data_IF_754337051504
#
_entry.id   IF_754337051504
#
_cell.length_a   1.000
_cell.length_b   1.000
_cell.length_c   1.000
_cell.angle_alpha   90.00
_cell.angle_beta   90.00
_cell.angle_gamma   90.00
#
_symmetry.space_group_name_H-M   'P 1'
#
loop_
_entity.id
_entity.type
_entity.pdbx_description
1 polymer ?
#
# COMPACT_ATOMS: atom_id res chain seq x y z
N UNK A 1 1.04 -27.31 -3.58
CA UNK A 1 0.42 -26.02 -4.26
C UNK A 1 1.22 -25.97 -5.00
N UNK A 2 1.51 -25.06 -6.09
CA UNK A 2 2.16 -24.52 -6.84
C UNK A 2 2.80 -23.09 -5.89
N UNK A 3 3.74 -22.59 -6.45
CA UNK A 3 4.32 -21.54 -6.20
C UNK A 3 3.79 -20.46 -6.92
N UNK A 4 4.02 -19.20 -6.56
CA UNK A 4 3.82 -17.85 -6.89
C UNK A 4 5.45 -17.08 -6.67
N UNK A 5 5.61 -16.48 -7.79
CA UNK A 5 6.74 -15.87 -7.77
C UNK A 5 6.65 -14.22 -8.28
N UNK A 6 7.51 -13.54 -7.34
CA UNK A 6 7.94 -12.52 -8.09
C UNK A 6 8.29 -12.14 -9.09
N UNK A 7 8.32 -11.34 -10.16
CA UNK A 7 9.31 -11.51 -11.13
C UNK A 7 10.09 -10.38 -11.01
N UNK A 8 9.46 -8.92 -11.01
CA UNK A 8 10.19 -7.95 -10.82
C UNK A 8 8.76 -6.50 -10.42
N UNK A 9 9.48 -5.59 -9.84
CA UNK A 9 8.42 -4.37 -9.03
C UNK A 9 9.20 -3.26 -9.39
N UNK A 10 8.17 -2.23 -9.98
CA UNK A 10 7.97 -0.88 -10.08
C UNK A 10 6.86 0.06 -9.50
N UNK A 11 7.86 1.09 -9.22
CA UNK A 11 6.38 2.23 -9.09
C UNK A 11 7.11 3.51 -9.75
N UNK A 12 6.42 5.16 -9.46
CA UNK A 12 6.26 6.37 -9.80
C UNK A 12 6.92 6.26 -8.82
N UNK A 13 7.74 7.60 -8.46
CA UNK A 13 7.62 8.57 -7.86
C UNK A 13 6.91 9.06 -7.04
N UNK A 14 6.12 9.33 -5.69
CA UNK A 14 4.82 9.59 -5.30
C UNK A 14 5.00 11.28 -5.27
N UNK A 15 4.11 11.97 -5.93
CA UNK A 15 3.59 13.52 -6.22
C UNK A 15 3.24 13.36 -4.69
N UNK A 16 3.78 14.76 -4.43
CA UNK A 16 2.41 15.54 -3.01
C UNK A 16 1.35 15.87 -3.76
N UNK A 17 0.85 16.55 -2.76
CA UNK A 17 -0.43 17.44 -2.82
C UNK A 17 -0.22 18.33 -3.42
N UNK A 18 -0.90 18.82 -4.60
CA UNK A 18 -0.57 19.81 -5.80
C UNK A 18 0.86 20.26 -6.09
N UNK A 19 1.36 18.59 -5.97
CA UNK A 19 2.84 18.23 -6.95
C UNK A 19 2.97 18.17 -8.15
N UNK A 20 4.24 17.81 -8.87
CA UNK A 20 3.86 18.06 -9.90
C UNK A 20 3.21 16.66 -10.99
N UNK A 21 2.57 15.72 -10.03
CA UNK A 21 1.82 14.76 -10.42
C UNK A 21 0.12 15.05 -10.38
N UNK A 22 -0.04 16.16 -9.78
CA UNK A 22 -1.24 16.86 -9.74
C UNK A 22 -2.22 16.75 -10.55
N UNK A 23 -1.75 17.13 -12.08
CA UNK A 23 -2.25 16.91 -13.33
C UNK A 23 -2.20 15.73 -14.63
N UNK A 24 -1.67 14.56 -13.62
CA UNK A 24 -1.42 13.65 -14.87
C UNK A 24 -2.81 12.78 -14.69
N UNK A 25 -3.68 12.47 -15.57
CA UNK A 25 -4.63 11.86 -15.66
C UNK A 25 -4.46 10.39 -14.92
N UNK A 26 -5.80 9.83 -13.82
CA UNK A 26 -5.12 8.88 -13.22
C UNK A 26 -4.76 7.63 -13.97
N UNK A 27 -5.51 7.73 -15.49
CA UNK A 27 -5.25 6.23 -16.27
C UNK A 27 -3.92 6.10 -16.92
N UNK A 28 -3.12 7.59 -16.97
CA UNK A 28 -1.44 7.42 -17.55
C UNK A 28 -0.76 7.32 -16.28
N UNK A 29 -0.77 7.81 -14.83
CA UNK A 29 -0.11 7.69 -13.82
C UNK A 29 -0.37 6.47 -13.66
N UNK A 30 -1.28 5.07 -13.90
CA UNK A 30 -1.32 3.92 -13.80
C UNK A 30 -0.10 3.18 -14.76
N UNK A 31 -0.75 3.40 -15.84
CA UNK A 31 -0.19 2.92 -17.14
C UNK A 31 1.95 3.10 -16.95
N UNK A 32 1.84 4.03 -16.62
CA UNK A 32 3.70 4.22 -16.36
C UNK A 32 4.56 3.64 -15.84
N UNK A 33 3.92 3.20 -14.38
CA UNK A 33 4.68 1.32 -14.05
C UNK A 33 4.75 0.60 -14.78
N UNK A 34 3.85 0.13 -15.54
CA UNK A 34 2.73 -1.49 -16.26
C UNK A 34 3.99 -0.83 -17.64
N UNK A 35 4.19 0.48 -18.21
CA UNK A 35 5.29 0.47 -19.33
C UNK A 35 7.12 -0.02 -18.93
N UNK A 36 6.62 0.33 -18.15
CA UNK A 36 8.17 0.25 -17.25
C UNK A 36 8.86 -0.96 -16.64
N UNK A 37 7.51 -1.82 -16.04
CA UNK A 37 7.74 -3.70 -15.87
C UNK A 37 7.42 -4.25 -17.29
N UNK A 38 6.73 -4.24 -18.23
CA UNK A 38 6.69 -4.77 -19.75
C UNK A 38 7.99 -4.25 -20.32
N UNK A 39 8.97 -3.10 -20.24
CA UNK A 39 9.91 -3.21 -20.97
C UNK A 39 11.46 -3.56 -20.07
N UNK A 40 11.30 -3.28 -18.25
CA UNK A 40 12.24 -4.48 -17.93
C UNK A 40 12.45 -5.79 -17.55
N UNK A 41 11.37 -6.49 -18.04
CA UNK A 41 11.41 -7.67 -17.93
C UNK A 41 11.40 -8.21 -19.62
N UNK A 42 11.01 -7.46 -20.55
CA UNK A 42 11.33 -8.03 -21.43
C UNK A 42 10.34 -9.38 -21.88
N UNK A 43 9.59 -8.95 -21.37
CA UNK A 43 8.29 -10.10 -21.54
C UNK A 43 7.29 -9.75 -22.74
N UNK A 44 6.92 -10.77 -23.53
CA UNK A 44 5.70 -10.53 -24.58
C UNK A 44 4.74 -10.03 -23.57
N UNK A 45 3.94 -8.65 -23.82
CA UNK A 45 2.75 -8.27 -22.82
C UNK A 45 1.55 -9.11 -23.48
N UNK A 46 1.86 -9.86 -24.66
CA UNK A 46 0.70 -10.27 -24.59
C UNK A 46 0.49 -12.24 -24.20
N UNK A 47 1.45 -12.23 -23.60
CA UNK A 47 1.27 -13.45 -22.45
C UNK A 47 0.53 -13.31 -21.43
N UNK A 48 0.63 -12.34 -20.95
CA UNK A 48 0.06 -11.40 -19.72
C UNK A 48 -1.38 -12.20 -19.69
N UNK A 49 -1.70 -13.34 -18.60
CA UNK A 49 -3.11 -13.77 -18.95
C UNK A 49 -4.39 -12.74 -17.83
N UNK A 50 -3.70 -11.57 -17.05
CA UNK A 50 -4.96 -10.56 -17.01
C UNK A 50 -3.64 -9.81 -15.92
N UNK A 51 -5.07 -8.72 -15.74
CA UNK A 51 -4.61 -7.42 -15.02
C UNK A 51 -4.99 -6.97 -13.42
N UNK A 52 -4.54 -7.30 -12.38
CA UNK A 52 -5.46 -7.11 -10.79
C UNK A 52 -4.88 -5.80 -10.24
N UNK A 53 -6.06 -4.65 -10.75
CA UNK A 53 -5.29 -3.65 -10.29
C UNK A 53 -5.99 -3.03 -9.08
N UNK A 54 -5.31 -2.28 -8.12
CA UNK A 54 -5.98 -1.81 -6.71
C UNK A 54 -6.31 -0.09 -6.71
N UNK A 55 -7.57 0.25 -7.02
CA UNK A 55 -7.76 1.74 -6.50
C UNK A 55 -8.98 1.91 -5.64
N UNK A 56 -8.49 3.05 -5.37
CA UNK A 56 -10.48 3.45 -3.99
C UNK A 56 -10.65 4.26 -4.77
N UNK A 57 -11.85 4.93 -4.25
CA UNK A 57 -12.86 5.94 -4.99
C UNK A 57 -12.49 5.94 -6.52
N UNK A 58 -13.53 4.96 -6.91
CA UNK A 58 -13.49 4.38 -8.02
C UNK A 58 -14.77 5.08 -9.15
N UNK A 59 -14.32 6.40 -9.14
CA UNK A 59 -15.13 7.71 -9.72
C UNK A 59 -14.44 8.67 -10.43
N UNK A 60 -15.59 9.12 -11.35
CA UNK A 60 -14.71 9.96 -12.57
C UNK A 60 -13.78 9.73 -13.16
N UNK A 61 -12.51 10.04 -13.25
CA UNK A 61 -11.50 9.38 -14.20
C UNK A 61 -10.65 7.80 -13.86
N UNK A 62 -11.60 7.60 -12.43
CA UNK A 62 -10.90 6.29 -11.48
C UNK A 62 -11.89 5.28 -11.57
N UNK A 63 -12.96 5.79 -12.64
CA UNK A 63 -14.37 4.63 -13.04
C UNK A 63 -13.99 3.98 -14.17
N UNK A 64 -14.50 2.98 -14.50
CA UNK A 64 -15.41 2.47 -15.90
C UNK A 64 -13.89 1.21 -15.69
N UNK A 65 -13.73 0.41 -14.30
CA UNK A 65 -12.40 -0.30 -14.65
C UNK A 65 -11.33 0.52 -14.63
N UNK A 66 -10.68 1.15 -14.14
CA UNK A 66 -9.44 1.33 -14.55
C UNK A 66 -8.21 0.27 -14.71
N UNK A 67 -8.34 -0.41 -13.98
CA UNK A 67 -7.47 -2.36 -14.24
C UNK A 67 -7.48 -2.22 -15.68
N UNK A 68 -8.57 -1.85 -16.29
CA UNK A 68 -8.80 -2.52 -17.56
C UNK A 68 -8.06 -1.11 -17.80
N UNK A 69 -8.59 -0.01 -17.97
CA UNK A 69 -7.96 1.28 -18.84
C UNK A 69 -6.64 1.67 -18.75
N UNK A 70 -5.65 1.37 -17.42
CA UNK A 70 -4.29 1.40 -17.40
C UNK A 70 -3.52 0.43 -18.11
N UNK A 71 -4.13 -0.53 -18.49
CA UNK A 71 -3.60 -1.40 -19.49
C UNK A 71 -3.78 -1.30 -20.92
N UNK A 72 -4.73 -0.63 -21.19
CA UNK A 72 -5.06 -0.04 -22.78
C UNK A 72 -4.33 1.19 -23.13
N UNK A 73 -4.34 1.95 -21.92
CA UNK A 73 -3.53 3.51 -22.08
C UNK A 73 -2.05 2.91 -22.34
N UNK A 74 -1.63 1.96 -21.45
CA UNK A 74 0.01 1.72 -21.55
C UNK A 74 0.55 1.53 -23.31
N UNK A 75 -1.15 1.52 -23.72
CA UNK A 75 -0.60 0.80 -25.38
C UNK A 75 -0.27 -1.14 -25.55
N UNK A 76 -0.80 -1.92 -24.19
CA UNK A 76 -0.44 -3.07 -24.53
C UNK A 76 -2.00 -3.81 -24.98
N UNK A 77 -1.85 -5.57 -25.65
CA UNK A 77 -3.01 -5.86 -26.26
C UNK A 77 -4.22 -5.94 -25.43
N UNK A 78 -5.20 -5.91 -26.54
CA UNK A 78 -6.24 -5.26 -26.18
C UNK A 78 -7.09 -7.00 -25.68
N UNK A 79 -6.54 -8.14 -25.95
CA UNK A 79 -6.71 -9.37 -25.54
C UNK A 79 -6.64 -9.59 -24.14
N UNK A 80 -5.62 -8.82 -23.41
CA UNK A 80 -5.21 -9.21 -21.81
C UNK A 80 -6.19 -8.63 -21.17
N UNK A 81 -7.13 -9.10 -20.54
CA UNK A 81 -8.16 -8.57 -18.72
C UNK A 81 -7.71 -7.69 -18.30
N UNK A 82 -8.64 -7.30 -17.40
CA UNK A 82 -8.40 -6.40 -16.24
C UNK A 82 -9.24 -6.55 -15.67
N UNK A 83 -8.86 -6.19 -14.43
CA UNK A 83 -10.27 -6.36 -13.03
C UNK A 83 -9.52 -5.13 -12.17
N UNK A 84 -10.46 -4.18 -11.39
CA UNK A 84 -10.33 -3.54 -10.68
C UNK A 84 -10.43 -3.82 -9.64
N UNK A 85 -9.87 -3.98 -8.07
CA UNK A 85 -9.69 -4.36 -6.54
C UNK A 85 -9.88 -2.77 -5.84
N UNK A 86 -11.02 -2.98 -4.99
CA UNK A 86 -11.14 -2.08 -3.84
C UNK A 86 -11.30 -2.68 -2.66
N UNK A 87 -9.97 -2.70 -1.80
CA UNK A 87 -10.23 -2.81 -0.03
C UNK A 87 -9.05 -2.20 1.15
N UNK A 88 -9.56 -0.98 0.48
CA UNK A 88 -9.41 0.23 0.85
C UNK A 88 -7.87 0.55 0.61
N UNK A 89 -7.44 1.07 2.19
CA UNK A 89 -6.02 1.12 1.46
C UNK A 89 -4.74 -0.15 1.20
N UNK A 90 -5.75 -1.31 0.99
CA UNK A 90 -4.95 -2.52 1.10
C UNK A 90 -4.95 -3.17 -0.35
N UNK A 91 -5.93 -2.08 -1.37
CA UNK A 91 -6.41 -2.72 -2.51
C UNK A 91 -5.16 -3.54 -3.25
N UNK A 92 -4.14 -2.62 -3.48
CA UNK A 92 -2.70 -3.12 -4.54
C UNK A 92 -2.52 -4.50 -3.89
N UNK A 93 -1.86 -4.43 -2.49
CA UNK A 93 -1.87 -5.39 -1.68
C UNK A 93 -2.62 -7.00 -2.49
N UNK A 94 -3.64 -7.00 -2.30
CA UNK A 94 -5.42 -7.42 -2.36
C UNK A 94 -5.18 -8.05 -3.60
N UNK A 95 -4.49 -7.06 -4.65
CA UNK A 95 -4.58 -7.01 -6.26
C UNK A 95 -3.11 -8.09 -6.55
N UNK A 96 -2.42 -8.21 -5.75
CA UNK A 96 -0.93 -9.08 -5.59
C UNK A 96 -1.32 -10.46 -4.86
N UNK A 97 -2.23 -10.10 -4.02
CA UNK A 97 -2.80 -11.58 -3.33
C UNK A 97 -4.20 -12.52 -4.53
N UNK A 98 -4.39 -11.78 -5.26
CA UNK A 98 -5.49 -12.51 -6.10
C UNK A 98 -4.67 -13.07 -7.22
N UNK A 99 -3.73 -12.42 -7.56
CA UNK A 99 -2.73 -12.58 -8.77
C UNK A 99 -1.68 -13.79 -8.49
N UNK A 100 -1.38 -14.03 -6.99
CA UNK A 100 -0.49 -15.14 -7.04
C UNK A 100 -1.57 -16.13 -6.26
N UNK A 101 -2.88 -15.96 -6.22
CA UNK A 101 -4.06 -17.03 -5.93
C UNK A 101 -4.26 -17.89 -7.44
N UNK A 102 -4.58 -16.52 -8.56
CA UNK A 102 -4.74 -17.49 -9.58
C UNK A 102 -3.37 -18.09 -10.23
N UNK A 103 -2.43 -17.65 -9.93
CA UNK A 103 -1.06 -18.25 -10.43
C UNK A 103 -0.91 -19.89 -9.98
N UNK A 104 -1.32 -19.58 -7.98
CA UNK A 104 -1.21 -21.02 -7.14
C UNK A 104 -2.57 -22.07 -7.32
N UNK A 105 -3.78 -21.57 -8.12
CA UNK A 105 -4.43 -22.42 -8.46
C UNK A 105 -4.13 -22.83 -9.67
N UNK A 106 -3.20 -22.40 -10.85
CA UNK A 106 -3.03 -22.80 -11.93
C UNK A 106 -4.06 -22.66 -13.06
N UNK A 107 -4.67 -21.60 -12.59
CA UNK A 107 -5.56 -20.96 -13.76
C UNK A 107 -4.99 -19.82 -14.16
N UNK A 108 -4.00 -19.21 -13.66
CA UNK A 108 -3.25 -18.40 -14.43
C UNK A 108 -1.83 -18.44 -14.48
N UNK A 109 -0.60 -18.15 -15.56
CA UNK A 109 0.45 -18.64 -15.53
C UNK A 109 1.63 -17.20 -15.08
N UNK A 110 0.68 -15.97 -15.54
CA UNK A 110 1.95 -14.46 -15.84
C UNK A 110 0.58 -13.74 -15.39
N UNK A 111 0.34 -12.84 -14.63
CA UNK A 111 -0.55 -11.21 -14.07
C UNK A 111 0.37 -10.37 -13.57
N UNK A 112 -0.18 -9.04 -14.20
CA UNK A 112 0.09 -8.27 -13.57
C UNK A 112 -0.52 -7.91 -12.78
N UNK A 113 0.31 -7.60 -10.93
CA UNK A 113 -0.79 -6.82 -9.65
C UNK A 113 0.12 -5.69 -9.66
N UNK A 114 -0.76 -4.79 -9.39
CA UNK A 114 -0.46 -3.10 -9.10
C UNK A 114 -1.47 -2.85 -8.35
N UNK A 115 -1.71 -1.32 -8.50
CA UNK A 115 -2.45 -0.32 -8.18
C UNK A 115 -2.13 1.10 -8.65
N UNK A 116 -3.19 2.11 -8.47
CA UNK A 116 -3.07 3.51 -8.52
C UNK A 116 -3.67 4.63 -7.97
N UNK A 117 -3.09 5.66 -7.31
CA UNK A 117 -4.29 6.53 -6.83
C UNK A 117 -4.01 7.98 -6.74
N UNK A 118 -4.93 8.53 -7.54
CA UNK A 118 -4.60 9.77 -7.96
C UNK A 118 -5.39 11.08 -7.05
N UNK A 119 -5.24 11.14 -5.47
CA UNK A 119 -5.91 11.88 -4.65
C UNK A 119 -5.89 13.30 -4.53
N UNK A 120 -5.21 14.28 -5.67
CA UNK A 120 -5.04 15.11 -6.15
C UNK A 120 -6.14 15.45 -6.70
N UNK A 121 -7.11 14.25 -8.01
CA UNK A 121 -7.88 14.70 -9.37
C UNK A 121 -9.29 13.95 -8.11
N UNK A 122 -8.62 12.73 -6.94
CA UNK A 122 -10.18 12.29 -6.51
C UNK A 122 -9.76 12.46 -5.22
N UNK A 123 -10.08 13.46 -4.24
CA UNK A 123 -10.06 13.17 -2.87
C UNK A 123 -10.79 11.94 -2.29
N UNK A 124 -9.80 11.39 -0.90
CA UNK A 124 -9.79 10.04 -0.05
C UNK A 124 -11.21 10.42 0.30
N UNK A 125 -12.14 9.14 -0.04
CA UNK A 125 -13.48 9.27 0.73
C UNK A 125 -14.73 10.11 -0.32
N UNK A 126 -14.07 10.49 -1.88
CA UNK A 126 -15.33 10.59 -2.65
C UNK A 126 -16.32 10.12 -3.03
N UNK A 127 -15.73 8.62 -3.18
CA UNK A 127 -16.81 7.74 -3.51
C UNK A 127 -17.75 7.53 -2.29
N UNK A 128 -17.45 7.75 -1.16
CA UNK A 128 -18.89 7.56 0.27
C UNK A 128 -20.03 8.62 -0.03
N UNK A 129 -19.50 9.65 -0.55
CA UNK A 129 -20.49 10.89 -0.80
C UNK A 129 -20.73 11.18 -2.35
N UNK A 130 -20.60 10.12 -3.14
CA UNK A 130 -21.10 10.34 -4.70
C UNK A 130 -22.35 10.06 -4.56
N UNK A 131 -22.61 9.49 -3.37
CA UNK A 131 -24.29 8.80 -3.75
C UNK A 131 -25.20 10.20 -3.60
N UNK A 132 -24.78 11.51 -2.99
CA UNK A 132 -25.57 12.58 -2.49
C UNK A 132 -26.43 13.29 -3.58
N UNK A 133 -26.31 13.33 -4.85
CA UNK A 133 -27.07 13.45 -6.15
C UNK A 133 -28.48 12.54 -5.83
N UNK A 134 -28.31 10.90 -5.78
CA UNK A 134 -29.25 10.15 -5.94
C UNK A 134 -29.87 10.12 -4.24
N UNK A 135 -30.03 11.09 -3.32
CA UNK A 135 -30.18 11.13 -1.91
C UNK A 135 -29.89 10.36 -0.67
N UNK A 136 -28.24 10.02 -0.87
CA UNK A 136 -27.56 8.99 0.04
C UNK A 136 -26.49 9.81 0.41
N UNK A 137 -26.56 10.29 1.85
CA UNK A 137 -25.62 11.15 2.27
C UNK A 137 -23.86 10.18 2.43
N UNK A 138 -23.72 9.24 3.05
CA UNK A 138 -23.51 8.38 3.14
C UNK A 138 -23.55 6.47 2.85
N UNK A 139 -22.76 5.59 2.57
CA UNK A 139 -22.84 4.59 2.36
C UNK A 139 -23.75 3.73 3.52
N UNK A 140 -23.49 3.97 4.75
CA UNK A 140 -24.14 3.67 6.35
C UNK A 140 -25.54 4.38 6.72
N UNK A 141 -25.77 5.36 6.75
CA UNK A 141 -26.59 6.03 7.20
C UNK A 141 -28.27 5.54 7.28
N UNK A 142 -28.37 4.81 5.89
CA UNK A 142 -29.92 4.47 6.03
C UNK A 142 -29.88 3.17 6.18
N UNK A 143 -28.86 2.42 6.19
CA UNK A 143 -28.75 0.86 6.69
C UNK A 143 -29.09 0.47 7.76
N UNK A 144 -30.88 -0.04 8.17
CA UNK A 144 -31.12 -0.05 9.63
C UNK A 144 -30.52 -1.60 10.15
N UNK A 145 -29.61 -2.37 9.60
CA UNK A 145 -28.95 -3.32 10.32
C UNK A 145 -27.71 -2.84 10.51
N UNK A 146 -27.14 -1.44 9.80
CA UNK A 146 -25.55 -1.21 10.53
C UNK A 146 -26.05 -0.66 11.63
N UNK A 147 -26.99 0.39 11.32
CA UNK A 147 -27.34 1.20 12.63
C UNK A 147 -27.47 0.48 13.92
N UNK A 148 -28.35 -0.66 13.68
CA UNK A 148 -28.73 -1.51 15.13
C UNK A 148 -27.30 -2.22 15.69
N UNK A 149 -26.04 -2.69 15.14
CA UNK A 149 -25.01 -3.01 15.47
C UNK A 149 -24.28 -2.18 15.87
N UNK A 150 -23.49 -0.74 15.05
CA UNK A 150 -22.68 -0.12 15.34
C UNK A 150 -23.12 1.44 15.19
N UNK A 151 -24.48 1.60 15.07
CA UNK A 151 -24.77 3.02 15.57
C UNK A 151 -25.23 3.85 14.01
N UNK A 152 -25.81 4.96 14.22
CA UNK A 152 -25.81 5.73 13.45
C UNK A 152 -24.44 6.76 12.59
N UNK A 153 -23.50 7.07 13.39
CA UNK A 153 -22.10 7.53 13.67
C UNK A 153 -20.77 7.03 11.80
N UNK A 154 -20.38 7.70 11.61
CA UNK A 154 -19.75 7.56 10.51
C UNK A 154 -18.38 7.38 11.29
N UNK A 155 -17.93 5.77 10.94
CA UNK A 155 -17.01 5.39 11.14
C UNK A 155 -15.74 6.43 10.62
N UNK A 156 -14.80 6.96 11.86
CA UNK A 156 -13.55 7.73 11.74
C UNK A 156 -11.95 7.12 11.84
N UNK A 157 -11.48 7.03 10.73
CA UNK A 157 -9.83 6.80 10.97
C UNK A 157 -9.11 7.80 11.90
N UNK A 158 -9.46 8.89 12.03
CA UNK A 158 -8.99 9.97 13.22
C UNK A 158 -9.30 9.44 15.08
N UNK A 159 -10.31 9.15 14.43
CA UNK A 159 -11.17 8.76 16.03
C UNK A 159 -10.25 7.08 16.65
N UNK A 160 -10.23 6.60 15.57
CA UNK A 160 -9.70 5.03 15.61
C UNK A 160 -7.95 5.76 16.03
N UNK A 161 -7.42 5.97 15.18
CA UNK A 161 -5.78 6.42 15.75
C UNK A 161 -5.79 6.64 16.71
N UNK A 162 -6.41 7.56 17.83
CA UNK A 162 -6.39 8.39 19.14
C UNK A 162 -7.06 7.37 19.81
N UNK A 163 -7.71 6.75 19.61
CA UNK A 163 -8.26 5.46 20.95
C UNK A 163 -7.29 4.24 20.85
N UNK A 164 -6.43 3.96 19.93
CA UNK A 164 -5.31 3.44 19.24
C UNK A 164 -3.98 3.77 20.29
N UNK A 165 -3.55 4.57 19.99
CA UNK A 165 -2.71 5.83 20.86
C UNK A 165 -3.10 5.42 22.39
N UNK A 166 -4.48 6.15 22.88
CA UNK A 166 -4.83 5.76 24.32
C UNK A 166 -4.69 4.51 25.11
N UNK A 167 -5.06 3.52 24.24
CA UNK A 167 -5.07 2.35 24.79
C UNK A 167 -3.53 1.47 24.96
N UNK A 168 -3.25 2.00 24.04
CA UNK A 168 -1.20 1.53 24.19
C UNK A 168 -0.55 2.21 24.74
N UNK A 169 -1.06 3.54 25.35
CA UNK A 169 -0.66 4.64 26.22
C UNK A 169 0.81 5.35 24.88
N UNK A 170 0.34 5.30 24.02
CA UNK A 170 1.17 6.09 23.12
C UNK A 170 0.98 7.67 22.96
N UNK A 171 1.94 8.45 23.74
CA UNK A 171 2.48 9.92 23.83
C UNK A 171 2.28 10.39 22.28
N UNK A 172 1.67 11.98 22.23
CA UNK A 172 1.84 12.56 21.04
C UNK A 172 3.27 12.39 20.74
N UNK A 173 4.52 12.92 21.75
CA UNK A 173 5.98 13.18 21.55
C UNK A 173 6.84 11.63 20.70
N UNK A 174 5.99 10.86 21.94
CA UNK A 174 6.41 9.58 20.94
C UNK A 174 6.24 9.68 19.33
N UNK A 175 4.95 9.48 18.91
CA UNK A 175 4.65 9.65 17.64
C UNK A 175 5.08 11.04 16.62
N UNK A 176 5.42 11.55 17.38
CA UNK A 176 6.08 12.78 16.83
C UNK A 176 7.90 12.34 16.29
N UNK A 177 8.75 11.84 17.29
CA UNK A 177 9.86 10.74 17.15
C UNK A 177 9.42 9.71 16.17
N UNK A 178 8.64 9.25 15.70
CA UNK A 178 8.52 8.07 14.74
C UNK A 178 7.98 8.72 14.05
N UNK A 179 7.39 9.98 13.59
CA UNK A 179 7.29 10.61 12.18
C UNK A 179 8.49 11.26 11.92
N UNK A 180 9.28 11.70 13.29
CA UNK A 180 10.79 12.40 12.45
C UNK A 180 11.98 10.93 12.08
N UNK A 181 12.01 9.92 12.61
CA UNK A 181 12.41 8.70 12.08
C UNK A 181 12.16 8.33 10.98
N UNK A 182 10.89 8.32 10.52
CA UNK A 182 10.16 8.39 9.11
C UNK A 182 11.11 8.51 8.04
N UNK A 183 10.72 10.43 8.34
CA UNK A 183 10.98 11.23 7.21
C UNK A 183 12.87 10.93 7.12
N UNK A 184 13.68 10.73 8.17
CA UNK A 184 14.95 10.91 8.63
C UNK A 184 15.49 9.59 7.58
N UNK A 185 14.47 8.30 7.54
CA UNK A 185 15.19 7.35 7.14
C UNK A 185 14.54 7.12 5.43
N UNK A 186 13.45 7.73 5.58
CA UNK A 186 13.35 8.25 3.70
C UNK A 186 14.23 9.30 2.93
N UNK A 187 15.01 10.20 3.05
CA UNK A 187 15.88 11.00 3.28
C UNK A 187 17.24 10.34 3.04
N UNK A 188 17.40 9.58 3.71
CA UNK A 188 18.58 9.09 4.07
C UNK A 188 19.11 7.73 3.08
N UNK A 189 17.49 6.83 2.40
CA UNK A 189 17.26 6.09 1.36
C UNK A 189 17.72 7.47 -0.13
N UNK A 190 17.08 8.03 -0.04
CA UNK A 190 16.99 8.10 -1.08
C UNK A 190 18.20 9.00 -1.52
N UNK A 191 18.68 9.85 -0.14
CA UNK A 191 20.29 10.87 -0.62
C UNK A 191 22.18 9.39 -1.16
N UNK A 192 21.15 8.06 -0.39
CA UNK A 192 22.13 6.77 -0.79
C UNK A 192 21.60 6.23 -2.12
N UNK A 193 20.76 6.54 -2.96
CA UNK A 193 19.94 6.30 -3.58
C UNK A 193 19.01 5.10 -4.19
N UNK A 194 18.69 4.40 -2.91
CA UNK A 194 18.46 3.02 -2.88
C UNK A 194 17.07 2.90 -3.28
N UNK A 195 16.13 4.24 -3.73
CA UNK A 195 15.11 4.23 -4.62
C UNK A 195 15.41 3.87 -6.12
N UNK A 196 16.37 4.01 -6.71
CA UNK A 196 17.10 4.07 -7.75
C UNK A 196 16.31 3.18 -8.38
N UNK A 197 16.47 2.10 -8.37
CA UNK A 197 15.55 0.39 -8.90
C UNK A 197 14.63 0.25 -9.05
N UNK A 198 13.96 1.30 -7.76
CA UNK A 198 12.45 0.46 -8.23
C UNK A 198 11.34 2.12 -8.74
N UNK A 199 12.17 3.24 -8.93
CA UNK A 199 11.55 4.29 -9.37
C UNK A 199 11.49 4.24 -10.82
N UNK A 200 10.29 4.33 -11.64
CA UNK A 200 10.30 4.95 -13.04
C UNK A 200 9.85 6.29 -13.17
N UNK A 201 11.17 7.16 -13.54
CA UNK A 201 10.60 8.48 -13.82
C UNK A 201 9.61 9.34 -14.70
N UNK A 202 8.90 9.79 -13.90
CA UNK A 202 7.28 10.35 -14.70
C UNK A 202 7.46 12.31 -14.10
N UNK A 203 7.41 12.73 -15.78
CA UNK A 203 6.65 14.42 -15.65
C UNK A 203 8.33 14.62 -14.76
N UNK A 204 9.10 14.70 -15.45
CA UNK A 204 10.43 15.13 -14.54
C UNK A 204 10.83 14.96 -13.50
N UNK A 205 9.91 13.74 -12.92
CA UNK A 205 9.90 14.21 -11.20
C UNK A 205 10.99 12.34 -11.28
N UNK A 206 12.21 12.23 -10.70
CA UNK A 206 12.84 11.19 -10.51
C UNK A 206 12.77 10.49 -8.94
N UNK A 207 12.47 11.65 -8.06
CA UNK A 207 12.25 11.35 -6.60
C UNK A 207 11.21 11.45 -5.90
N UNK A 208 10.80 10.72 -4.67
CA UNK A 208 9.40 11.49 -3.93
C UNK A 208 9.31 12.40 -3.70
N UNK A 209 8.42 13.35 -4.16
CA UNK A 209 8.34 14.86 -3.64
C UNK A 209 7.75 15.03 -2.18
N UNK A 210 7.13 14.05 -1.59
CA UNK A 210 6.35 13.80 -0.63
C UNK A 210 7.58 13.63 1.05
N UNK A 211 8.40 13.86 1.15
CA UNK A 211 10.18 13.39 1.64
C UNK A 211 10.00 14.80 1.84
N UNK A 212 10.03 15.20 3.23
CA UNK A 212 10.83 16.82 3.89
C UNK A 212 12.01 16.70 4.73
N UNK A 213 13.19 17.27 4.08
CA UNK A 213 13.82 16.85 4.28
C UNK A 213 14.31 18.09 5.65
N UNK A 214 13.78 19.27 5.54
CA UNK A 214 13.55 20.25 6.60
C UNK A 214 12.98 19.98 8.04
N UNK A 215 12.30 18.56 8.43
CA UNK A 215 10.94 18.29 9.11
C UNK A 215 12.35 18.38 10.79
N UNK A 216 11.93 19.23 11.33
CA UNK A 216 12.46 18.93 12.85
C UNK A 216 11.06 18.40 13.87
N UNK A 217 11.63 17.92 14.81
CA UNK A 217 11.08 17.38 16.05
C UNK A 217 10.32 19.37 16.89
N UNK A 218 11.00 19.84 16.60
CA UNK A 218 10.06 21.20 17.24
C UNK A 218 9.24 21.88 15.98
N UNK A 219 9.08 21.85 15.24
CA UNK A 219 8.41 21.96 13.84
C UNK A 219 7.10 20.76 14.13
N UNK A 220 7.54 19.75 14.19
CA UNK A 220 6.24 18.55 14.68
C UNK A 220 5.48 18.52 15.69
N UNK A 221 6.17 19.20 16.60
CA UNK A 221 5.42 19.82 18.23
C UNK A 221 4.57 21.23 17.72
N UNK A 222 5.28 21.98 17.18
CA UNK A 222 4.24 22.98 17.06
C UNK A 222 3.06 23.13 16.24
N UNK A 223 2.59 21.34 15.12
CA UNK A 223 1.29 21.24 14.52
C UNK A 223 0.31 21.73 15.37
N UNK A 224 -0.88 22.06 15.02
CA UNK A 224 -1.94 22.04 15.33
C UNK A 224 -2.91 20.33 15.16
N UNK A 225 -3.20 20.03 16.29
CA UNK A 225 -4.47 19.01 16.55
C UNK A 225 -5.41 19.02 15.11
N UNK A 226 -5.59 17.63 14.95
CA UNK A 226 -6.36 17.32 13.89
C UNK A 226 -8.13 17.44 14.77
N UNK A 227 -8.18 17.19 15.80
CA UNK A 227 -9.38 16.95 16.77
C UNK A 227 -8.49 17.72 17.90
N UNK A 228 -9.56 18.60 18.64
CA UNK A 228 -9.52 19.39 20.24
C UNK A 228 -9.28 18.58 21.05
N UNK A 229 -8.43 18.42 22.17
CA UNK A 229 -8.33 17.42 23.02
C UNK A 229 -7.58 16.36 22.56
N UNK A 230 -7.44 15.93 21.47
CA UNK A 230 -6.46 14.51 20.76
C UNK A 230 -4.86 14.63 20.86
N UNK A 231 -4.15 13.70 20.23
CA UNK A 231 -3.13 13.93 20.28
C UNK A 231 -2.95 13.58 18.52
N UNK A 232 -3.39 13.79 17.76
CA UNK A 232 -3.39 13.30 16.56
C UNK A 232 -2.95 14.38 15.56
N UNK A 233 -1.78 14.74 14.79
CA UNK A 233 -1.74 16.15 13.92
C UNK A 233 -1.28 15.57 12.55
N UNK A 234 -1.16 16.42 11.85
CA UNK A 234 -1.08 16.11 10.63
C UNK A 234 0.46 15.55 9.95
N UNK A 235 1.30 16.10 11.08
CA UNK A 235 2.61 15.47 11.09
C UNK A 235 3.19 14.04 11.29
N UNK A 236 2.32 13.85 11.76
CA UNK A 236 2.16 11.80 12.17
C UNK A 236 0.98 11.37 11.68
N UNK A 237 0.71 11.86 10.99
CA UNK A 237 -0.47 11.43 9.85
C UNK A 237 -0.38 11.08 8.17
N UNK A 238 -0.01 9.73 7.73
CA UNK A 238 0.23 9.65 6.03
C UNK A 238 -0.30 10.79 5.43
N UNK A 239 0.11 11.19 4.03
CA UNK A 239 0.35 12.48 3.26
C UNK A 239 -0.61 11.69 1.85
N UNK A 240 -1.59 12.80 1.85
CA UNK A 240 -2.48 12.63 0.77
C UNK A 240 -1.64 12.56 -0.48
N UNK A 241 -1.58 12.33 -1.78
CA UNK A 241 -0.22 12.03 -2.34
C UNK A 241 -0.82 11.56 -3.91
N UNK A 242 -0.18 11.12 -4.80
CA UNK A 242 -0.70 10.33 -6.00
C UNK A 242 0.26 9.26 -6.52
N UNK A 243 0.10 8.17 -6.96
CA UNK A 243 1.64 7.31 -7.16
C UNK A 243 0.96 6.04 -7.88
N UNK A 244 1.35 5.56 -8.41
CA UNK A 244 1.09 4.07 -9.16
C UNK A 244 2.48 2.97 -9.04
N UNK A 245 2.06 1.66 -8.70
CA UNK A 245 2.88 0.50 -8.63
C UNK A 245 2.35 -0.83 -9.18
N UNK A 246 3.44 -1.42 -9.92
CA UNK A 246 3.45 -3.01 -10.61
C UNK A 246 4.15 -3.85 -10.34
N UNK A 247 3.75 -4.68 -10.17
CA UNK A 247 4.68 -6.43 -10.24
C UNK A 247 4.10 -6.96 -11.35
N UNK A 248 4.83 -7.76 -11.23
CA UNK A 248 4.76 -8.94 -12.69
C UNK A 248 5.18 -10.62 -11.45
N UNK A 249 3.71 -11.23 -11.24
CA UNK A 249 3.70 -12.28 -10.86
C UNK A 249 3.89 -13.50 -11.91
N UNK A 250 4.41 -14.29 -12.05
CA UNK A 250 4.59 -15.68 -12.49
C UNK A 250 4.64 -17.22 -12.07
N UNK A 251 4.54 -18.04 -12.32
CA UNK A 251 4.08 -19.38 -12.37
C UNK A 251 5.07 -19.99 -12.48
N UNK A 252 5.98 -21.05 -12.11
CA UNK A 252 7.04 -22.03 -11.73
C UNK A 252 7.26 -22.02 -13.64
N UNK A 253 6.21 -22.34 -14.66
CA UNK A 253 6.16 -22.63 -15.63
C UNK A 253 6.02 -21.87 -16.58
N UNK A 254 5.66 -19.99 -16.05
CA UNK A 254 6.00 -18.89 -16.71
C UNK A 254 7.41 -18.60 -16.75
N UNK A 255 8.04 -18.79 -15.69
CA UNK A 255 9.13 -18.61 -15.12
C UNK A 255 10.23 -18.93 -16.14
N UNK A 256 9.98 -20.51 -16.37
CA UNK A 256 10.66 -21.68 -17.43
C UNK A 256 10.39 -20.86 -18.79
N UNK A 257 9.54 -20.78 -19.34
CA UNK A 257 8.47 -20.61 -20.65
C UNK A 257 9.48 -19.28 -21.50
N UNK A 258 9.27 -17.92 -20.48
CA UNK A 258 9.78 -16.83 -20.47
C UNK A 258 11.49 -16.44 -20.09
N UNK A 259 11.95 -17.44 -19.84
CA UNK A 259 13.32 -17.43 -18.80
C UNK A 259 13.40 -15.95 -18.25
N UNK A 260 12.84 -16.11 -16.88
CA UNK A 260 12.56 -15.26 -16.48
C UNK A 260 13.63 -15.66 -14.71
N UNK A 261 13.30 -14.16 -14.32
CA UNK A 261 14.57 -14.46 -13.24
C UNK A 261 13.96 -14.33 -12.02
N UNK A 262 13.38 -15.35 -11.20
CA UNK A 262 12.05 -14.75 -9.90
C UNK A 262 13.22 -13.72 -8.73
N UNK A 263 12.81 -12.81 -8.43
CA UNK A 263 13.09 -11.87 -7.08
C UNK A 263 12.97 -12.84 -5.52
N UNK A 264 11.44 -13.00 -5.39
CA UNK A 264 11.32 -13.63 -4.55
C UNK A 264 10.08 -14.29 -4.71
N UNK A 265 9.93 -15.23 -3.79
CA UNK A 265 8.69 -16.16 -3.91
C UNK A 265 7.32 -15.75 -2.63
N UNK A 266 6.49 -15.53 -3.00
CA UNK A 266 5.41 -15.58 -2.37
C UNK A 266 5.02 -16.40 -0.82
N UNK A 267 5.56 -16.29 0.26
CA UNK A 267 5.93 -17.79 1.33
C UNK A 267 4.39 -17.50 1.88
N UNK A 268 3.62 -16.33 2.09
CA UNK A 268 2.52 -16.46 2.65
C UNK A 268 1.42 -15.53 2.39
N UNK A 269 0.13 -15.81 2.30
CA UNK A 269 -0.29 -14.94 2.45
C UNK A 269 -1.76 -14.81 2.81
N UNK A 270 -2.39 -13.89 3.57
CA UNK A 270 -3.52 -14.14 4.25
C UNK A 270 -4.66 -12.53 4.49
N UNK A 271 -5.64 -12.69 4.65
CA UNK A 271 -6.87 -11.30 5.20
C UNK A 271 -7.47 -12.05 6.68
N UNK A 272 -7.24 -10.61 7.14
CA UNK A 272 -8.08 -10.69 8.28
C UNK A 272 -9.02 -9.60 8.83
N UNK A 273 -9.91 -9.85 9.03
CA UNK A 273 -10.53 -8.34 9.50
C UNK A 273 -10.68 -8.30 11.35
N UNK A 274 -11.01 -7.04 12.20
CA UNK A 274 -10.75 -7.56 13.30
C UNK A 274 -12.30 -6.22 13.46
N UNK A 275 -12.28 -5.65 14.93
CA UNK A 275 -13.86 -4.77 14.74
C UNK A 275 -13.57 -3.38 14.27
N UNK A 276 -14.97 -2.74 13.45
CA UNK A 276 -14.76 -1.89 12.45
C UNK A 276 -14.99 -0.75 13.13
N UNK A 277 -14.85 -0.59 14.40
CA UNK A 277 -14.81 0.55 14.83
C UNK A 277 -13.60 1.20 15.57
N UNK A 278 -12.71 0.11 16.10
CA UNK A 278 -11.41 0.15 16.41
C UNK A 278 -10.84 0.32 15.11
N UNK A 279 -11.27 -0.21 13.70
CA UNK A 279 -10.92 -0.23 12.40
C UNK A 279 -9.26 -0.11 12.26
N UNK A 280 -8.57 0.45 12.92
CA UNK A 280 -6.90 0.09 12.48
C UNK A 280 -6.01 -0.60 13.25
N UNK A 281 -6.90 -1.58 14.17
CA UNK A 281 -5.52 -2.64 14.82
C UNK A 281 -6.06 -3.68 14.27
N UNK A 282 -6.58 -4.03 12.75
CA UNK A 282 -6.74 -5.71 12.08
C UNK A 282 -5.40 -5.77 12.16
N UNK A 283 -3.44 -4.83 11.66
CA UNK A 283 -2.52 -5.83 11.50
C UNK A 283 -1.92 -6.39 12.25
N UNK A 284 -2.64 -6.23 13.99
CA UNK A 284 -2.17 -6.88 14.67
C UNK A 284 -2.64 -8.30 14.83
N UNK A 285 -4.02 -8.58 14.62
CA UNK A 285 -4.38 -9.98 14.95
C UNK A 285 -3.96 -10.59 13.89
N UNK A 286 -4.46 -9.61 12.04
CA UNK A 286 -4.01 -10.76 10.96
C UNK A 286 -2.54 -10.98 11.48
N UNK A 287 -0.97 -10.27 12.04
CA UNK A 287 0.30 -10.93 11.56
C UNK A 287 0.70 -12.15 12.90
N UNK A 288 -0.62 -11.75 13.24
CA UNK A 288 -0.55 -13.11 14.60
C UNK A 288 -0.82 -14.50 13.84
N UNK A 289 -2.42 -14.11 13.12
CA UNK A 289 -2.41 -15.08 12.33
C UNK A 289 -1.67 -15.83 11.26
N UNK A 290 -1.00 -14.89 10.72
CA UNK A 290 -0.20 -14.86 9.51
C UNK A 290 1.40 -15.70 9.65
N UNK A 291 1.67 -15.21 10.65
CA UNK A 291 2.90 -15.89 11.14
C UNK A 291 2.60 -17.49 11.90
N UNK A 292 1.74 -17.26 12.73
CA UNK A 292 1.23 -18.86 12.93
C UNK A 292 0.58 -19.79 12.20
N UNK A 293 0.29 -18.99 10.92
CA UNK A 293 -0.24 -20.27 9.37
C UNK A 293 1.14 -20.52 8.69
N UNK A 294 1.97 -20.04 8.07
CA UNK A 294 3.64 -19.95 7.84
C UNK A 294 4.19 -20.97 8.77
N UNK A 295 3.75 -21.36 10.10
CA UNK A 295 4.83 -21.57 11.26
C UNK A 295 5.94 -20.83 11.42
N UNK A 296 5.76 -20.04 11.62
CA UNK A 296 6.99 -18.73 11.58
C UNK A 296 7.22 -18.09 13.04
N UNK A 297 7.89 -17.22 13.38
CA UNK A 297 7.81 -16.23 14.48
C UNK A 297 8.27 -14.71 14.14
N UNK A 298 8.39 -14.09 14.68
CA UNK A 298 8.81 -12.49 14.76
C UNK A 298 10.25 -12.29 14.21
N UNK A 299 10.96 -13.31 15.16
CA UNK A 299 12.73 -13.48 15.07
C UNK A 299 12.96 -14.30 13.42
N UNK A 300 12.21 -14.93 12.79
CA UNK A 300 12.20 -15.42 11.14
C UNK A 300 12.24 -14.65 10.27
N UNK A 301 11.34 -13.17 10.46
CA UNK A 301 11.23 -12.30 9.73
C UNK A 301 12.63 -10.97 10.27
N UNK A 302 13.53 -10.88 8.47
CA UNK A 302 14.50 -9.64 8.79
C UNK A 302 13.87 -8.81 8.50
N UNK A 303 12.72 -8.32 7.27
CA UNK A 303 12.41 -6.95 7.38
C UNK A 303 10.55 -6.74 7.60
N UNK A 304 10.19 -6.12 8.10
CA UNK A 304 8.74 -5.55 8.16
C UNK A 304 8.29 -3.87 7.27
N UNK A 305 7.22 -4.57 6.79
CA UNK A 305 6.66 -2.83 6.48
C UNK A 305 4.68 -2.92 7.04
N UNK A 306 5.05 -2.34 7.62
CA UNK A 306 4.16 -1.64 8.18
C UNK A 306 2.99 -0.22 8.15
N UNK A 307 2.09 -0.20 7.22
CA UNK A 307 1.93 0.74 6.63
C UNK A 307 1.37 1.89 7.94
N UNK A 308 2.07 3.25 7.63
CA UNK A 308 2.08 4.36 8.32
C UNK A 308 0.56 5.63 8.16
N UNK A 309 -0.55 4.83 8.38
CA UNK A 309 -1.63 5.90 8.02
C UNK A 309 -1.48 6.57 9.06
N UNK A 310 -1.23 6.52 10.24
CA UNK A 310 -0.86 7.51 11.57
C UNK A 310 0.44 6.43 12.41
N UNK A 311 0.85 6.89 12.83
CA UNK A 311 2.15 7.07 13.88
C UNK A 311 1.38 5.92 14.74
N UNK A 312 0.28 6.19 15.57
CA UNK A 312 -0.02 5.31 16.16
C UNK A 312 0.00 3.61 16.15
N UNK A 313 -0.32 3.68 14.53
CA UNK A 313 -0.77 2.02 14.25
C UNK A 313 0.83 1.24 14.65
N UNK A 314 1.41 1.61 13.54
CA UNK A 314 2.48 0.90 13.53
C UNK A 314 3.34 0.79 15.02
N UNK A 315 3.28 1.98 16.00
CA UNK A 315 3.74 1.74 17.28
C UNK A 315 2.96 0.75 18.20
N UNK A 316 1.76 0.90 18.00
CA UNK A 316 0.52 -0.23 18.76
C UNK A 316 1.36 -1.48 18.21
N UNK A 317 0.99 -2.05 17.06
CA UNK A 317 1.82 -3.63 16.48
C UNK A 317 2.63 -3.92 16.69
N UNK A 318 4.04 -2.90 16.43
CA UNK A 318 5.14 -3.27 17.10
C UNK A 318 5.50 -3.47 18.76
N UNK A 319 4.36 -2.63 19.56
CA UNK A 319 4.48 -3.15 20.89
C UNK A 319 3.68 -4.15 21.48
N UNK A 320 2.52 -4.77 20.59
CA UNK A 320 1.64 -5.92 20.84
C UNK A 320 2.80 -6.61 20.70
N UNK A 321 3.22 -6.56 19.68
CA UNK A 321 4.29 -8.28 18.69
C UNK A 321 5.37 -8.22 19.14
N UNK A 322 5.82 -7.40 20.11
CA UNK A 322 7.73 -7.40 20.43
C UNK A 322 8.54 -7.31 19.43
N UNK A 323 7.97 -6.44 18.07
CA UNK A 323 8.46 -5.93 17.31
C UNK A 323 9.46 -5.01 16.53
N UNK A 324 10.79 -5.43 16.81
CA UNK A 324 11.79 -4.11 17.04
C UNK A 324 11.87 -2.70 15.63
N UNK A 325 12.19 -1.61 16.12
CA UNK A 325 11.37 -0.93 15.26
C UNK A 325 13.18 -0.36 13.96
N UNK A 326 13.76 -1.22 14.42
CA UNK A 326 14.63 -0.87 13.17
C UNK A 326 14.67 -2.05 12.38
N UNK A 327 13.86 -3.04 12.46
CA UNK A 327 13.27 -4.04 11.24
C UNK A 327 11.95 -3.06 10.69
N UNK A 328 11.24 -2.14 11.00
CA UNK A 328 10.03 -1.81 10.49
C UNK A 328 10.31 -0.36 9.45
N UNK A 329 9.51 -0.57 8.33
CA UNK A 329 9.90 0.39 7.48
C UNK A 329 11.22 1.43 7.05
N UNK A 330 12.31 0.78 7.17
CA UNK A 330 13.61 0.65 7.09
C UNK A 330 14.05 1.95 6.11
N UNK A 331 13.42 2.37 5.58
CA UNK A 331 13.55 3.47 3.99
C UNK A 331 12.36 4.37 4.53
N UNK A 332 11.51 4.57 5.94
CA UNK A 332 10.51 5.36 5.96
C UNK A 332 9.39 4.71 5.47
N UNK A 333 8.08 5.45 5.99
CA UNK A 333 6.68 5.18 6.00
C UNK A 333 6.14 6.05 4.97
N UNK A 334 5.06 5.77 4.78
CA UNK A 334 3.56 6.52 4.40
C UNK A 334 3.93 8.08 4.80
N UNK A 335 3.79 8.30 6.23
CA UNK A 335 4.06 9.73 6.50
C UNK A 335 5.34 10.33 5.76
N UNK A 336 6.26 9.54 5.40
CA UNK A 336 7.49 10.39 4.95
C UNK A 336 7.12 10.42 3.21
N UNK A 337 6.91 8.88 2.62
CA UNK A 337 6.75 8.69 1.66
C UNK A 337 5.36 8.74 0.71
N UNK A 338 3.94 9.20 1.64
CA UNK A 338 2.99 9.24 1.18
C UNK A 338 1.97 7.67 1.29
N UNK A 339 0.88 7.96 1.39
CA UNK A 339 0.06 6.88 1.10
C UNK A 339 -1.24 7.01 0.15
N UNK A 340 -0.48 7.06 -1.54
CA UNK A 340 -1.45 7.03 -2.45
C UNK A 340 -2.26 5.29 -2.23
N UNK A 341 -3.76 5.74 -1.32
CA UNK A 341 -4.29 4.45 -1.23
C UNK A 341 -4.33 3.37 -1.91
N UNK A 342 -4.79 3.09 -3.32
CA UNK A 342 -4.90 2.33 -4.15
C UNK A 342 -3.47 1.48 -4.83
N UNK A 343 -2.37 2.19 -4.76
CA UNK A 343 -1.13 2.20 -4.87
C UNK A 343 -0.23 1.23 -3.90
N UNK A 344 -0.60 1.86 -2.38
CA UNK A 344 0.43 1.63 -1.63
C UNK A 344 0.69 0.11 -1.12
N UNK A 345 -0.40 -0.75 -1.17
CA UNK A 345 0.28 -2.22 -0.92
C UNK A 345 1.31 -2.24 -2.14
N UNK A 346 1.13 -2.04 -3.19
CA UNK A 346 2.16 -2.60 -4.17
C UNK A 346 3.71 -2.08 -4.18
N UNK A 347 3.29 -0.36 -3.46
CA UNK A 347 4.71 0.43 -3.24
C UNK A 347 5.30 -0.07 -2.15
N UNK A 348 4.58 -0.37 -0.99
CA UNK A 348 5.52 -1.29 0.26
C UNK A 348 6.03 -2.20 -0.42
N UNK A 349 5.70 -3.06 -1.06
CA UNK A 349 6.20 -4.45 -1.61
C UNK A 349 7.46 -4.18 -2.72
N UNK A 350 7.44 -3.46 -3.31
CA UNK A 350 8.30 -2.87 -4.22
C UNK A 350 9.47 -2.36 -3.57
N UNK A 351 9.75 -1.49 -2.51
CA UNK A 351 10.29 -1.18 -1.84
C UNK A 351 10.78 -1.99 -0.32
N UNK A 352 10.21 -3.08 -0.02
CA UNK A 352 10.49 -3.92 0.54
C UNK A 352 11.40 -4.94 -0.13
N UNK A 353 10.82 -5.69 -1.33
CA UNK A 353 12.00 -6.32 -2.00
C UNK A 353 13.36 -6.05 -2.34
N UNK A 354 13.18 -4.60 -2.53
CA UNK A 354 14.56 -4.36 -2.78
C UNK A 354 15.29 -3.94 -1.51
N UNK A 355 14.96 -3.61 -0.32
CA UNK A 355 15.45 -3.77 1.14
C UNK A 355 15.91 -4.77 1.22
N UNK A 356 15.50 -6.10 1.17
CA UNK A 356 15.76 -7.63 0.88
C UNK A 356 17.00 -7.98 0.39
N UNK A 357 16.95 -7.69 -0.67
CA UNK A 357 18.34 -7.85 -1.81
C UNK A 357 19.48 -7.07 -1.25
N UNK A 358 19.09 -5.99 -0.81
CA UNK A 358 20.19 -4.56 -0.21
C UNK A 358 20.56 -5.09 0.63
N UNK A 359 20.19 -5.24 1.91
CA UNK A 359 20.46 -5.80 2.75
C UNK A 359 21.09 -7.29 3.13
N UNK A 360 20.57 -8.54 2.35
CA UNK A 360 20.73 -9.76 2.26
C UNK A 360 20.06 -9.96 3.25
N UNK A 361 18.43 -9.66 3.70
CA UNK A 361 17.81 -10.43 3.95
C UNK A 361 17.16 -11.46 3.54
N UNK A 362 16.28 -12.71 3.86
CA UNK A 362 15.54 -13.70 3.55
C UNK A 362 13.73 -13.50 3.90
N UNK A 363 13.56 -13.09 4.46
CA UNK A 363 12.15 -12.84 4.40
C UNK A 363 11.47 -11.49 4.85
N UNK A 364 10.66 -11.03 4.19
CA UNK A 364 10.10 -9.81 4.74
C UNK A 364 8.38 -9.96 5.17
N UNK A 365 8.02 -9.27 5.38
CA UNK A 365 6.37 -8.86 6.06
C UNK A 365 6.04 -8.17 5.86
N UNK A 366 4.96 -7.84 5.25
CA UNK A 366 4.41 -6.61 5.06
C UNK A 366 2.58 -6.79 5.20
N UNK A 367 2.60 -6.06 6.42
CA UNK A 367 0.81 -5.75 6.35
C UNK A 367 0.23 -3.79 6.61
N UNK A 368 -1.03 -3.98 6.75
CA UNK A 368 -1.65 -2.67 6.67
C UNK A 368 -2.85 -2.39 7.38
N UNK A 369 -3.09 -1.65 7.84
CA UNK A 369 -4.79 -1.34 8.11
C UNK A 369 -5.59 -0.71 6.76
N UNK A 370 -6.73 -1.02 7.06
CA UNK A 370 -7.77 -1.08 5.80
C UNK A 370 -9.22 -0.42 6.69
N UNK A 371 -9.58 0.18 5.94
CA UNK A 371 -11.39 0.92 6.08
C UNK A 371 -12.00 -0.38 6.47
N UNK A 372 -13.06 -0.69 7.56
CA UNK A 372 -14.31 -1.24 7.65
C UNK A 372 -13.23 -2.36 8.54
N UNK A 373 -12.02 -2.14 9.22
CA UNK A 373 -11.78 -3.28 10.31
C UNK A 373 -10.68 -4.37 9.75
N UNK A 374 -10.09 -4.30 8.53
CA UNK A 374 -9.42 -4.80 7.74
C UNK A 374 -7.95 -5.32 7.79
N UNK A 375 -7.43 -5.99 7.38
CA UNK A 375 -5.60 -5.88 6.89
C UNK A 375 -5.14 -7.39 5.97
N UNK A 376 -4.81 -7.35 5.37
CA UNK A 376 -3.72 -8.25 4.43
C UNK A 376 -2.31 -8.16 5.22
N UNK A 377 -1.90 -9.51 4.98
CA UNK A 377 -0.62 -10.10 5.28
C UNK A 377 0.18 -10.69 4.18
N UNK A 378 1.15 -10.09 3.70
CA UNK A 378 2.49 -10.80 2.66
C UNK A 378 3.50 -11.41 3.49
N UNK A 379 3.95 -12.34 3.31
CA UNK A 379 5.06 -12.61 3.76
C UNK A 379 6.18 -13.22 2.37
N UNK A 380 6.80 -12.82 1.89
CA UNK A 380 7.75 -12.84 0.79
C UNK A 380 9.20 -13.55 1.41
N UNK A 381 9.59 -14.80 0.39
CA UNK A 381 10.89 -14.82 0.96
C UNK A 381 11.91 -14.34 -0.64
N UNK A 382 12.94 -14.05 -0.29
CA UNK A 382 14.43 -13.62 -1.02
C UNK A 382 14.51 -14.46 -1.67
N UNK A 383 14.53 -14.17 -3.39
CA UNK A 383 15.65 -15.83 -3.92
C UNK A 383 17.44 -15.80 -4.41
#
# INVERSE_FOLDING_TARGET
>A
MAEAYIIDAVRTPIGRKKGSLAAVHPADLGAHPIKALIARTGIDAGAVDDVVWGCCDTIGPQAGDIGRTVWLVAGMPQHVPGTTVDRQCGSSQQALHFAAQGVMSGTQDLVVAGGSQAMNAIPISAAMYAGEPYGFTNPFNTSPGWIARYGDGLLNQINSAEMIADKWGISRAEMEEFAFASHQRAQAATDAGWFANEIAPLEGLAQDETIRPGTTREGLAELRLIQEGGKITAGISSQNCDGAAALLIASEAAVKDHNLTPRARIHHLSVRADDPVWMLTAPIPATQYALTKAGMTVADIDLFECNEAFASIPMAWMKELGIPHEKVNVHGGAIALGHPLGATGARLMTTMLNALERTGGRYGLQTMCEGGGQANVTIIERL
#
